data_IF_136231359967
#
_entry.id   IF_136231359967
#
_cell.length_a   1.000
_cell.length_b   1.000
_cell.length_c   1.000
_cell.angle_alpha   90.00
_cell.angle_beta   90.00
_cell.angle_gamma   90.00
#
_symmetry.space_group_name_H-M   'P 1'
#
loop_
_entity.id
_entity.type
_entity.pdbx_description
1 polymer ?
#
# COMPACT_ATOMS: atom_id res chain seq x y z
N UNK A 1 20.20 -19.86 -3.44
CA UNK A 1 19.12 -19.62 -2.50
C UNK A 1 18.06 -19.62 -3.97
N UNK A 2 16.99 -20.16 -3.36
CA UNK A 2 15.32 -20.52 -4.32
C UNK A 2 14.89 -19.38 -4.13
N UNK A 3 14.30 -18.67 -5.81
CA UNK A 3 13.23 -17.60 -6.20
C UNK A 3 12.62 -17.61 -5.10
N UNK A 4 11.97 -18.49 -4.65
CA UNK A 4 10.70 -18.62 -3.76
C UNK A 4 10.97 -18.20 -2.33
N UNK A 5 12.21 -18.47 -1.58
CA UNK A 5 12.47 -18.10 -0.67
C UNK A 5 13.30 -16.58 -0.64
N UNK A 6 13.46 -15.72 -1.82
CA UNK A 6 13.22 -14.85 -2.15
C UNK A 6 12.37 -14.16 -2.06
N UNK A 7 11.17 -14.63 -2.86
CA UNK A 7 9.63 -14.05 -2.66
C UNK A 7 8.89 -14.33 -1.68
N UNK A 8 9.33 -14.71 -0.82
CA UNK A 8 8.45 -15.17 0.79
C UNK A 8 9.02 -14.19 1.19
N UNK A 9 10.78 -13.85 1.19
CA UNK A 9 11.17 -12.56 2.07
C UNK A 9 10.80 -11.65 1.82
N UNK A 10 10.15 -11.27 0.94
CA UNK A 10 9.66 -9.91 -0.01
C UNK A 10 8.63 -10.40 0.60
N UNK A 11 7.98 -10.91 0.41
CA UNK A 11 6.08 -10.90 0.92
C UNK A 11 5.89 -10.56 2.70
N UNK A 12 7.54 -11.05 3.26
CA UNK A 12 7.24 -10.63 4.82
C UNK A 12 7.60 -9.54 4.90
N UNK A 13 8.82 -9.12 4.47
CA UNK A 13 8.91 -7.41 4.75
C UNK A 13 8.24 -6.30 4.16
N UNK A 14 6.74 -7.10 2.90
CA UNK A 14 5.90 -6.15 2.95
C UNK A 14 4.72 -6.09 4.15
N UNK A 15 4.92 -7.26 4.85
CA UNK A 15 3.98 -7.76 5.93
C UNK A 15 4.27 -6.83 7.20
N UNK A 16 5.97 -6.33 7.11
CA UNK A 16 6.40 -5.69 8.72
C UNK A 16 5.98 -4.17 7.96
N UNK A 17 6.79 -4.07 6.94
CA UNK A 17 6.06 -2.45 6.88
C UNK A 17 4.76 -2.03 6.53
N UNK A 18 3.85 -2.97 6.50
CA UNK A 18 2.18 -2.28 6.67
C UNK A 18 2.25 -2.47 7.83
N UNK A 19 2.91 -3.09 8.78
CA UNK A 19 2.64 -3.07 10.31
C UNK A 19 3.18 -2.12 11.20
N UNK A 20 4.64 -1.79 10.86
CA UNK A 20 5.21 -0.87 11.11
C UNK A 20 4.56 0.90 10.72
N UNK A 21 4.06 0.56 9.53
CA UNK A 21 3.23 1.96 8.97
C UNK A 21 2.20 2.11 9.72
N UNK A 22 1.66 1.32 10.00
CA UNK A 22 0.08 1.45 10.84
C UNK A 22 0.39 1.96 11.76
N UNK A 23 1.10 1.10 12.75
CA UNK A 23 1.76 1.83 14.07
C UNK A 23 2.12 2.87 14.32
N UNK A 24 3.22 3.24 12.77
CA UNK A 24 3.54 5.04 13.17
C UNK A 24 2.31 5.66 12.60
N UNK A 25 1.43 5.68 11.98
CA UNK A 25 0.40 6.22 11.47
C UNK A 25 -0.69 6.52 13.33
N UNK A 26 -0.73 4.96 13.25
CA UNK A 26 -1.61 5.34 14.72
C UNK A 26 -0.78 6.59 15.99
N UNK A 27 0.36 6.31 16.28
CA UNK A 27 1.49 7.08 16.84
C UNK A 27 0.97 8.44 16.67
N UNK A 28 0.96 8.74 15.27
CA UNK A 28 1.29 10.09 15.11
C UNK A 28 -0.54 10.71 15.11
N UNK A 29 -1.78 10.10 14.77
CA UNK A 29 -2.78 10.45 14.80
C UNK A 29 -3.04 10.52 16.54
N UNK A 30 -2.65 9.47 17.42
CA UNK A 30 -2.51 9.64 18.80
C UNK A 30 -2.26 10.75 19.18
N UNK A 31 -0.86 11.48 18.73
CA UNK A 31 0.34 12.77 19.16
C UNK A 31 -0.68 13.66 18.38
N UNK A 32 -1.10 13.59 17.42
CA UNK A 32 -1.98 14.98 16.64
C UNK A 32 -3.22 15.09 18.08
N UNK A 33 -3.96 14.35 17.98
CA UNK A 33 -5.12 14.04 18.69
C UNK A 33 -4.45 14.36 20.55
N UNK A 34 -3.80 14.38 20.82
CA UNK A 34 -3.42 15.26 22.36
C UNK A 34 -2.91 16.08 22.28
N UNK A 35 -2.19 16.66 20.92
CA UNK A 35 -1.47 18.30 21.16
C UNK A 35 -2.74 18.87 21.12
N UNK A 36 -3.94 18.68 20.19
CA UNK A 36 -5.58 19.31 19.79
C UNK A 36 -5.81 19.20 21.20
N UNK A 37 -5.82 18.54 22.30
CA UNK A 37 -6.78 18.30 23.21
C UNK A 37 -5.96 19.32 24.62
N UNK A 38 -4.91 19.88 24.20
CA UNK A 38 -4.19 20.95 24.66
C UNK A 38 -5.44 22.60 24.61
N UNK A 39 -5.42 22.34 23.56
CA UNK A 39 -6.07 23.67 23.13
C UNK A 39 -7.88 23.73 23.51
N UNK A 40 -8.59 22.79 23.52
CA UNK A 40 -9.91 23.25 23.29
C UNK A 40 -10.66 22.45 24.71
N UNK A 41 -11.05 23.36 25.65
CA UNK A 41 -11.64 22.97 27.20
C UNK A 41 -12.04 21.85 27.25
N UNK A 42 -11.75 20.93 28.44
CA UNK A 42 -12.45 19.79 28.97
C UNK A 42 -13.77 20.29 28.75
N UNK A 43 -14.78 18.77 27.86
CA UNK A 43 -15.73 19.07 27.76
C UNK A 43 -16.71 18.27 26.65
N UNK A 44 -16.67 17.16 27.41
CA UNK A 44 -17.91 16.16 26.97
C UNK A 44 -17.98 15.35 25.30
N UNK A 45 -17.37 16.44 24.50
CA UNK A 45 -17.90 15.97 22.76
C UNK A 45 -16.39 15.12 21.95
N UNK A 46 -15.43 15.61 22.61
CA UNK A 46 -13.58 15.23 22.50
C UNK A 46 -13.82 13.89 21.94
N UNK A 47 -14.31 12.84 23.37
CA UNK A 47 -14.42 11.33 23.08
C UNK A 47 -15.62 11.03 21.86
N UNK A 48 -16.57 11.05 22.32
CA UNK A 48 -17.06 10.56 21.02
C UNK A 48 -16.98 10.63 19.64
N UNK A 49 -16.17 12.45 19.43
CA UNK A 49 -15.35 12.77 18.23
C UNK A 49 -14.52 12.01 17.64
N UNK A 50 -13.82 11.86 19.27
CA UNK A 50 -12.62 10.88 18.57
C UNK A 50 -12.38 9.77 17.87
N UNK A 51 -13.64 9.06 18.98
CA UNK A 51 -14.13 7.67 18.71
C UNK A 51 -14.67 7.58 17.50
N UNK A 52 -15.55 8.21 16.75
CA UNK A 52 -16.49 8.22 15.58
C UNK A 52 -14.79 8.96 13.86
N UNK A 53 -13.67 9.43 14.20
CA UNK A 53 -12.90 9.66 13.64
C UNK A 53 -11.74 8.29 13.63
N UNK A 54 -11.74 7.86 15.05
CA UNK A 54 -11.15 6.67 14.67
C UNK A 54 -11.66 5.23 14.17
N UNK A 55 -12.76 5.20 14.55
CA UNK A 55 -13.87 4.58 13.55
C UNK A 55 -13.30 4.59 11.87
N UNK A 56 -14.00 5.75 11.67
CA UNK A 56 -13.57 6.02 10.11
C UNK A 56 -12.25 5.76 9.73
N UNK A 57 -11.23 6.03 10.37
CA UNK A 57 -9.87 5.35 9.99
C UNK A 57 -9.93 4.32 9.97
N UNK A 58 -10.00 3.83 11.14
CA UNK A 58 -9.73 1.70 11.53
C UNK A 58 -10.80 0.82 9.92
N UNK A 59 -11.98 1.85 9.60
CA UNK A 59 -12.85 1.22 8.57
C UNK A 59 -11.98 1.85 7.31
N UNK A 60 -11.50 2.86 6.63
CA UNK A 60 -10.91 3.55 5.86
C UNK A 60 -9.33 2.38 5.79
N UNK A 61 -8.74 2.05 6.80
CA UNK A 61 -7.19 1.38 6.93
C UNK A 61 -7.79 -0.61 6.48
N UNK A 62 -8.94 -0.33 6.69
CA UNK A 62 -9.21 -2.01 7.11
C UNK A 62 -9.81 -2.22 5.31
N UNK A 63 -10.44 -1.42 4.50
CA UNK A 63 -10.53 -0.87 3.23
C UNK A 63 -9.66 -1.13 2.57
N UNK A 64 -8.13 -0.11 2.70
CA UNK A 64 -6.94 -0.20 2.12
C UNK A 64 -6.25 -1.65 2.21
N UNK A 65 -5.92 -2.37 3.29
CA UNK A 65 -5.43 -3.51 3.80
C UNK A 65 -5.90 -4.73 3.01
N UNK A 66 -7.33 -4.51 3.07
CA UNK A 66 -8.20 -5.73 2.76
C UNK A 66 -8.32 -6.01 1.10
N UNK A 67 -7.20 -5.10 0.38
CA UNK A 67 -7.61 -4.38 -1.18
C UNK A 67 -5.94 -4.23 -1.37
N UNK A 68 -5.43 -4.52 -0.79
CA UNK A 68 -3.65 -4.49 -1.33
C UNK A 68 -3.51 -5.65 -2.21
N UNK A 69 -4.23 -6.02 -3.78
CA UNK A 69 -3.95 -6.71 -4.39
C UNK A 69 -3.16 -6.68 -5.32
N UNK A 70 -1.75 -6.46 -4.36
CA UNK A 70 -0.19 -6.59 -4.86
C UNK A 70 -0.11 -8.31 -4.95
N UNK A 71 -0.64 -8.86 -5.56
CA UNK A 71 -0.16 -10.36 -5.97
C UNK A 71 1.05 -10.09 -6.53
N UNK A 72 2.02 -10.80 -5.49
CA UNK A 72 3.61 -10.80 -6.00
C UNK A 72 4.28 -11.53 -7.03
N UNK A 73 3.76 -12.96 -6.21
CA UNK A 73 3.71 -14.21 -7.28
C UNK A 73 3.16 -14.07 -8.56
N UNK A 74 2.05 -13.50 -9.11
CA UNK A 74 1.65 -13.23 -9.78
C UNK A 74 2.13 -12.46 -10.68
N UNK A 75 2.39 -11.25 -10.42
CA UNK A 75 3.55 -10.43 -11.20
C UNK A 75 4.52 -10.51 -11.67
N UNK A 76 5.54 -11.57 -10.48
CA UNK A 76 6.68 -11.91 -11.32
C UNK A 76 6.20 -13.15 -12.48
N UNK A 77 5.37 -14.14 -12.21
CA UNK A 77 4.59 -15.10 -13.09
C UNK A 77 4.73 -13.87 -14.73
N UNK A 78 4.17 -12.69 -14.47
CA UNK A 78 3.69 -12.26 -15.65
C UNK A 78 4.97 -11.38 -16.67
N UNK A 79 5.91 -10.75 -15.63
CA UNK A 79 6.88 -10.14 -15.54
C UNK A 79 8.00 -11.41 -16.48
N UNK A 80 8.13 -12.70 -15.86
CA UNK A 80 8.66 -14.02 -16.41
C UNK A 80 8.29 -14.27 -18.01
N UNK A 81 6.88 -14.12 -18.21
CA UNK A 81 6.61 -14.27 -19.59
C UNK A 81 7.13 -13.22 -20.52
N UNK A 82 6.88 -12.58 -20.23
CA UNK A 82 7.18 -11.07 -20.79
C UNK A 82 8.60 -11.15 -21.66
N UNK A 83 9.68 -11.66 -20.42
CA UNK A 83 11.02 -11.14 -20.64
C UNK A 83 11.17 -12.25 -21.38
N UNK A 84 10.52 -13.56 -21.62
CA UNK A 84 10.75 -14.76 -22.57
C UNK A 84 9.99 -14.49 -23.70
N UNK A 85 9.04 -13.65 -23.78
CA UNK A 85 8.63 -13.33 -25.25
C UNK A 85 9.99 -12.13 -25.67
N UNK A 86 10.63 -11.52 -24.78
CA UNK A 86 11.24 -10.56 -25.19
C UNK A 86 12.47 -10.23 -24.58
N UNK A 87 13.20 -10.78 -24.70
CA UNK A 87 14.70 -10.83 -23.45
C UNK A 87 15.36 -9.62 -23.95
N UNK A 88 15.23 -8.77 -24.35
CA UNK A 88 16.00 -7.74 -24.91
C UNK A 88 15.30 -6.70 -24.07
N UNK A 89 13.98 -6.16 -23.32
CA UNK A 89 13.56 -5.68 -22.42
C UNK A 89 14.56 -5.03 -21.58
N UNK A 90 14.69 -3.32 -21.27
CA UNK A 90 15.38 -2.85 -20.46
C UNK A 90 14.32 -2.98 -19.14
N UNK A 91 15.39 -2.61 -18.00
CA UNK A 91 14.65 -2.29 -17.11
C UNK A 91 13.44 -1.34 -16.52
N UNK A 92 13.92 -0.36 -17.43
CA UNK A 92 12.47 0.42 -17.08
C UNK A 92 11.27 0.39 -18.07
N UNK A 93 11.39 -0.79 -19.24
CA UNK A 93 10.01 -0.80 -19.86
C UNK A 93 9.81 -2.58 -19.08
N UNK A 94 10.55 -3.17 -18.29
CA UNK A 94 9.91 -4.08 -17.28
C UNK A 94 8.81 -3.31 -15.83
N UNK A 95 9.61 -2.21 -15.43
CA UNK A 95 8.37 -1.00 -14.68
C UNK A 95 7.72 -0.88 -15.14
N UNK A 96 7.40 -0.79 -16.16
CA UNK A 96 6.23 -0.06 -17.37
C UNK A 96 5.51 -1.01 -17.42
N UNK A 97 6.01 -2.64 -17.74
CA UNK A 97 5.30 -3.90 -18.16
C UNK A 97 4.17 -3.73 -16.71
N UNK A 98 5.24 -3.90 -15.61
CA UNK A 98 5.05 -4.16 -14.01
C UNK A 98 3.36 -2.56 -13.48
N UNK A 99 4.07 -1.59 -13.72
CA UNK A 99 3.01 -0.99 -13.02
C UNK A 99 1.51 -1.06 -14.12
N UNK A 100 1.98 -1.47 -15.01
CA UNK A 100 0.85 -1.67 -16.21
C UNK A 100 -0.28 -2.69 -15.86
N UNK A 101 0.62 -3.92 -15.58
CA UNK A 101 -0.17 -4.82 -15.35
C UNK A 101 -0.88 -4.73 -13.40
N UNK A 102 -0.21 -4.01 -12.57
CA UNK A 102 -1.14 -3.96 -11.63
C UNK A 102 -2.08 -2.87 -11.93
N UNK A 103 -2.04 -1.73 -12.44
CA UNK A 103 -3.54 -1.23 -12.64
C UNK A 103 -4.38 -1.82 -13.48
N UNK A 104 -4.05 -2.95 -14.29
CA UNK A 104 -5.21 -3.58 -14.78
C UNK A 104 -5.90 -4.34 -13.36
N UNK A 105 -5.12 -5.36 -12.63
CA UNK A 105 -5.63 -6.55 -11.95
C UNK A 105 -6.30 -5.56 -10.25
N UNK A 106 -6.35 -4.44 -10.14
CA UNK A 106 -6.43 -3.81 -9.26
C UNK A 106 -7.47 -3.24 -9.20
N UNK A 107 -8.78 -3.71 -8.11
CA UNK A 107 -9.98 -2.88 -8.12
C UNK A 107 -10.11 -1.97 -7.11
N UNK A 108 -8.86 -1.39 -6.57
CA UNK A 108 -8.53 -0.29 -6.06
C UNK A 108 -8.27 0.43 -6.29
N UNK A 109 -9.87 1.61 -6.49
CA UNK A 109 -9.07 2.93 -7.12
C UNK A 109 -7.81 4.04 -6.73
N UNK A 110 -7.74 3.99 -5.68
CA UNK A 110 -6.34 4.47 -4.84
C UNK A 110 -5.30 3.92 -5.23
N UNK A 111 -5.03 2.68 -5.41
CA UNK A 111 -3.57 2.07 -5.65
C UNK A 111 -3.70 2.20 -7.32
N UNK A 112 -4.60 2.20 -8.06
CA UNK A 112 -5.18 2.86 -9.46
C UNK A 112 -4.18 3.59 -9.97
N UNK A 113 -4.87 4.77 -9.17
CA UNK A 113 -4.21 6.30 -9.46
C UNK A 113 -2.83 6.35 -9.55
N UNK A 114 -2.33 5.81 -8.43
CA UNK A 114 -0.73 4.92 -7.89
C UNK A 114 -0.26 4.97 -8.96
N UNK A 115 -0.63 3.61 -9.70
CA UNK A 115 0.00 2.51 -10.65
C UNK A 115 0.06 3.45 -11.97
N UNK A 116 -1.05 4.11 -11.99
CA UNK A 116 -0.92 5.26 -13.44
C UNK A 116 -0.11 6.22 -13.28
N UNK A 117 0.19 6.95 -12.19
CA UNK A 117 1.34 8.28 -11.80
C UNK A 117 3.08 7.30 -12.45
N UNK A 118 3.09 5.90 -11.33
CA UNK A 118 4.06 5.21 -11.47
C UNK A 118 4.90 4.96 -12.88
N UNK A 119 3.62 4.35 -14.01
CA UNK A 119 3.49 4.34 -15.67
C UNK A 119 3.92 4.95 -15.86
N UNK A 120 3.10 6.42 -15.82
CA UNK A 120 3.55 7.30 -16.71
C UNK A 120 4.85 7.92 -16.49
N UNK A 121 5.56 8.00 -15.43
CA UNK A 121 6.93 8.47 -15.07
C UNK A 121 8.15 7.11 -16.19
N UNK A 122 7.72 6.06 -15.92
CA UNK A 122 8.33 5.07 -16.95
C UNK A 122 8.16 4.97 -18.46
N UNK A 123 7.52 5.58 -18.50
CA UNK A 123 6.64 6.19 -20.08
C UNK A 123 8.29 6.87 -20.47
#
# INVERSE_FOLDING_TARGET
MTVENDLHRITKKIDDFNDETKLNLKLHVEHEAQTHRRILPTGFFYGAVHEEIQAIVDERMHDFTKNTDLKPQELYVYLQEEIKQNPTLSKRQLHYLAYSHLERITTNKFLKKIYKTMKKRMR
#
